data_IF_111061049440
#
_entry.id   IF_111061049440
#
_cell.length_a   1.000
_cell.length_b   1.000
_cell.length_c   1.000
_cell.angle_alpha   90.00
_cell.angle_beta   90.00
_cell.angle_gamma   90.00
#
_symmetry.space_group_name_H-M   'P 1'
#
loop_
_entity.id
_entity.type
_entity.pdbx_description
1 polymer ?
#
# COMPACT_ATOMS: atom_id res chain seq x y z
N UNK A 1 3.10 -0.46 14.44
CA UNK A 1 4.06 -1.05 13.66
C UNK A 1 3.71 -1.78 12.74
N UNK A 2 3.47 -1.50 11.28
CA UNK A 2 3.39 -2.38 9.93
C UNK A 2 3.91 -3.38 9.22
N UNK A 3 3.91 -3.91 8.74
CA UNK A 3 4.87 -4.83 7.69
C UNK A 3 4.37 -4.76 6.35
N UNK A 4 4.89 -5.33 5.57
CA UNK A 4 5.20 -5.28 3.95
C UNK A 4 6.51 -6.07 3.99
N UNK A 5 5.68 -7.70 2.97
CA UNK A 5 6.43 -8.75 2.87
C UNK A 5 6.41 -8.69 1.31
N UNK A 6 7.86 -8.12 0.65
CA UNK A 6 8.40 -8.16 -0.56
C UNK A 6 9.23 -8.81 -1.50
N UNK A 7 8.45 -9.63 -2.50
CA UNK A 7 8.75 -10.53 -3.45
C UNK A 7 9.57 -10.17 -4.58
N UNK A 8 11.35 -10.24 -4.57
CA UNK A 8 12.14 -9.64 -5.48
C UNK A 8 12.49 -11.53 -5.96
N UNK A 9 13.11 -10.97 -7.63
CA UNK A 9 13.35 -11.96 -7.79
C UNK A 9 15.31 -11.37 -7.84
N UNK A 10 16.41 -12.59 -7.29
CA UNK A 10 17.61 -12.10 -7.17
C UNK A 10 17.85 -12.29 -8.53
N UNK A 11 18.60 -11.09 -8.42
CA UNK A 11 20.18 -10.59 -9.72
C UNK A 11 21.22 -11.56 -9.91
N UNK A 12 21.40 -12.27 -10.90
CA UNK A 12 22.18 -13.38 -10.91
C UNK A 12 23.69 -12.29 -11.11
N UNK A 13 23.82 -11.61 -11.13
CA UNK A 13 25.26 -10.70 -11.60
C UNK A 13 26.42 -11.30 -10.85
N UNK A 14 26.42 -11.97 -9.67
CA UNK A 14 27.47 -12.40 -8.86
C UNK A 14 27.75 -14.03 -9.89
N UNK A 15 28.90 -14.12 -9.83
CA UNK A 15 29.83 -15.21 -9.89
C UNK A 15 29.50 -15.86 -8.39
N UNK A 16 28.19 -15.99 -8.49
CA UNK A 16 28.34 -17.33 -7.17
C UNK A 16 28.79 -18.99 -7.89
N UNK A 17 30.36 -18.85 -8.30
CA UNK A 17 30.91 -19.67 -8.80
C UNK A 17 31.06 -20.95 -7.51
N UNK A 18 30.59 -21.74 -6.63
CA UNK A 18 30.33 -22.58 -6.10
C UNK A 18 29.49 -23.86 -5.75
N UNK A 19 29.44 -24.87 -6.95
CA UNK A 19 28.80 -25.38 -7.11
C UNK A 19 28.21 -26.41 -6.06
N UNK A 20 28.93 -26.50 -4.88
CA UNK A 20 29.12 -27.80 -3.95
C UNK A 20 28.91 -26.84 -2.47
N UNK A 21 28.44 -25.91 -2.19
CA UNK A 21 28.15 -25.15 -0.77
C UNK A 21 26.65 -24.89 -1.05
N UNK A 22 25.57 -24.96 -1.72
CA UNK A 22 24.56 -24.14 -2.00
C UNK A 22 23.53 -25.36 -1.63
N UNK A 23 23.39 -25.98 -0.87
CA UNK A 23 22.27 -26.75 -0.91
C UNK A 23 21.53 -25.29 0.46
N UNK A 24 21.21 -24.04 0.32
CA UNK A 24 20.54 -22.91 0.62
C UNK A 24 19.31 -23.49 0.89
N UNK A 25 19.26 -23.19 2.00
CA UNK A 25 17.61 -23.00 2.47
C UNK A 25 17.07 -22.41 2.06
N UNK A 26 15.97 -22.53 0.95
CA UNK A 26 15.18 -21.91 0.19
C UNK A 26 14.71 -20.35 1.34
N UNK A 27 14.92 -19.01 0.87
CA UNK A 27 13.88 -17.81 1.05
C UNK A 27 13.97 -17.51 2.37
N UNK A 28 15.19 -17.50 3.38
CA UNK A 28 14.97 -16.46 4.35
C UNK A 28 14.62 -15.14 4.22
N UNK A 29 13.49 -14.81 4.64
CA UNK A 29 13.15 -13.22 4.58
C UNK A 29 14.31 -12.29 5.47
N UNK A 30 14.78 -11.81 4.60
CA UNK A 30 15.65 -10.63 5.45
C UNK A 30 14.57 -9.09 5.62
N UNK A 31 14.83 -8.91 6.94
CA UNK A 31 14.20 -7.82 7.67
C UNK A 31 14.67 -6.66 7.90
N UNK A 32 13.93 -5.83 7.43
CA UNK A 32 14.54 -3.92 7.39
C UNK A 32 13.51 -3.05 8.06
N UNK A 33 13.49 -2.64 8.97
CA UNK A 33 12.51 -1.49 9.31
C UNK A 33 12.99 0.03 8.98
N UNK A 34 12.01 0.86 9.03
CA UNK A 34 12.24 2.02 8.31
C UNK A 34 12.88 3.02 9.86
N UNK A 35 12.66 4.28 9.11
CA UNK A 35 13.66 5.43 9.46
C UNK A 35 12.90 5.58 11.24
N UNK A 36 11.61 5.83 10.93
CA UNK A 36 10.58 5.90 12.09
C UNK A 36 10.21 4.93 12.88
N UNK A 37 10.52 3.71 12.83
CA UNK A 37 10.31 2.52 12.93
C UNK A 37 8.96 2.30 13.17
N UNK A 38 7.80 2.75 12.29
CA UNK A 38 6.26 2.58 12.16
C UNK A 38 6.29 1.57 10.99
N UNK A 39 7.16 1.13 10.02
CA UNK A 39 7.18 -0.06 9.48
C UNK A 39 8.17 -0.75 8.85
N UNK A 40 7.86 -2.13 8.50
CA UNK A 40 9.14 -3.24 8.20
C UNK A 40 8.99 -3.41 7.20
N UNK A 41 9.98 -3.52 6.01
CA UNK A 41 9.72 -4.35 5.40
C UNK A 41 10.37 -6.28 5.19
N UNK A 42 10.47 -6.97 4.98
CA UNK A 42 10.60 -8.21 4.65
C UNK A 42 11.08 -8.50 3.04
N UNK A 43 12.06 -8.55 2.93
CA UNK A 43 12.63 -9.12 1.29
C UNK A 43 12.58 -10.47 1.30
N UNK A 44 11.74 -10.83 0.27
CA UNK A 44 11.94 -12.72 0.06
C UNK A 44 12.65 -12.62 -1.23
N UNK A 45 13.57 -13.02 -1.51
CA UNK A 45 14.55 -13.51 -2.49
C UNK A 45 14.29 -14.62 -3.45
N UNK A 46 13.58 -14.68 -4.17
CA UNK A 46 13.17 -15.66 -5.50
C UNK A 46 13.79 -16.06 -6.50
N UNK A 47 14.46 -17.37 -6.72
CA UNK A 47 15.65 -17.60 -7.98
C UNK A 47 14.65 -17.26 -8.92
N UNK A 48 15.41 -16.63 -10.33
CA UNK A 48 15.13 -16.57 -11.59
C UNK A 48 14.81 -17.59 -11.91
N UNK A 49 15.66 -18.77 -11.88
CA UNK A 49 14.69 -20.05 -12.60
C UNK A 49 13.19 -20.79 -12.62
N UNK A 50 12.64 -19.84 -11.05
CA UNK A 50 11.33 -19.53 -10.55
C UNK A 50 10.58 -19.35 -11.91
N UNK A 51 10.87 -18.34 -12.52
CA UNK A 51 9.71 -17.44 -13.28
C UNK A 51 9.66 -18.36 -14.91
N UNK A 52 10.79 -19.29 -15.28
CA UNK A 52 10.62 -20.26 -16.45
C UNK A 52 9.52 -21.36 -15.95
N UNK A 53 8.86 -21.24 -15.08
CA UNK A 53 7.98 -22.43 -15.25
C UNK A 53 6.72 -21.80 -14.44
N UNK A 54 5.87 -20.80 -14.80
CA UNK A 54 4.93 -20.08 -13.79
C UNK A 54 3.78 -20.91 -13.20
N UNK A 55 3.91 -22.01 -13.78
CA UNK A 55 2.69 -23.12 -13.10
C UNK A 55 3.08 -23.76 -12.09
N UNK A 56 4.53 -23.79 -11.82
CA UNK A 56 5.30 -24.04 -10.63
C UNK A 56 4.96 -22.73 -9.59
N UNK A 57 5.47 -21.69 -9.99
CA UNK A 57 5.77 -20.63 -9.29
C UNK A 57 4.54 -20.32 -8.36
N UNK A 58 3.41 -20.54 -8.47
CA UNK A 58 2.22 -20.14 -7.30
C UNK A 58 2.32 -21.18 -6.30
N UNK A 59 2.89 -22.47 -6.73
CA UNK A 59 2.95 -23.99 -5.95
C UNK A 59 4.07 -23.53 -5.23
N UNK A 60 5.14 -22.86 -5.48
CA UNK A 60 6.06 -22.38 -4.76
C UNK A 60 6.25 -21.40 -4.15
N UNK A 61 5.18 -20.63 -4.09
CA UNK A 61 5.69 -19.52 -3.55
C UNK A 61 4.06 -19.50 -1.76
N UNK A 62 3.18 -20.24 -2.46
CA UNK A 62 2.24 -21.02 -1.48
C UNK A 62 3.27 -21.82 -0.29
N UNK A 63 3.93 -22.64 -0.97
CA UNK A 63 5.03 -23.42 0.26
C UNK A 63 5.84 -22.66 1.06
N UNK A 64 6.43 -20.88 0.17
CA UNK A 64 7.36 -20.27 0.83
C UNK A 64 6.42 -19.32 2.22
N UNK A 65 5.37 -19.35 1.42
CA UNK A 65 4.24 -18.92 2.44
C UNK A 65 4.03 -19.61 4.08
N UNK A 66 3.72 -20.86 3.64
CA UNK A 66 3.17 -21.62 5.00
C UNK A 66 4.88 -21.63 5.75
N UNK A 67 6.32 -21.84 5.26
CA UNK A 67 7.19 -21.89 5.43
C UNK A 67 7.60 -20.33 6.68
N UNK A 68 7.34 -19.33 5.88
CA UNK A 68 7.36 -17.73 6.23
C UNK A 68 6.23 -16.81 6.17
N UNK A 69 5.27 -17.13 6.94
CA UNK A 69 4.03 -16.55 7.19
C UNK A 69 4.07 -14.76 6.62
N UNK A 70 3.65 -13.91 5.79
CA UNK A 70 3.38 -13.37 5.43
C UNK A 70 2.84 -12.29 6.81
N UNK A 71 3.60 -10.90 7.06
CA UNK A 71 3.19 -10.23 8.37
C UNK A 71 2.18 -9.07 7.95
N UNK A 72 2.30 -8.98 7.03
CA UNK A 72 1.44 -7.61 6.43
C UNK A 72 1.26 -7.87 5.27
N UNK A 73 0.91 -6.56 4.63
CA UNK A 73 0.99 -6.52 3.00
C UNK A 73 1.64 -6.95 2.01
N UNK A 74 1.62 -7.59 1.00
CA UNK A 74 2.14 -8.82 0.71
C UNK A 74 2.53 -7.94 -1.01
N UNK A 75 3.56 -7.53 -1.06
CA UNK A 75 4.18 -6.93 -2.90
C UNK A 75 4.68 -7.52 -3.71
N UNK A 76 4.84 -7.45 -4.76
CA UNK A 76 5.36 -8.53 -5.82
C UNK A 76 6.14 -7.56 -6.71
N UNK A 77 7.16 -8.06 -7.71
CA UNK A 77 8.05 -7.59 -8.29
C UNK A 77 7.51 -7.74 -9.64
N UNK A 78 7.23 -7.30 -10.64
CA UNK A 78 6.38 -7.26 -11.70
C UNK A 78 6.71 -8.35 -12.41
N UNK A 79 8.10 -8.62 -12.97
CA UNK A 79 8.67 -9.98 -12.83
C UNK A 79 8.17 -11.22 -12.96
N UNK A 80 7.37 -11.34 -11.38
CA UNK A 80 6.63 -12.23 -10.68
C UNK A 80 4.76 -12.06 -10.86
N UNK A 81 4.79 -11.23 -10.88
CA UNK A 81 3.25 -10.29 -11.37
C UNK A 81 2.72 -10.66 -12.49
N UNK A 82 3.51 -10.82 -13.67
CA UNK A 82 3.26 -11.22 -14.90
C UNK A 82 2.96 -12.60 -14.92
N UNK A 83 4.11 -13.52 -13.86
CA UNK A 83 4.17 -14.77 -14.27
C UNK A 83 3.02 -15.58 -13.44
N UNK A 84 2.45 -14.97 -12.40
CA UNK A 84 0.97 -15.28 -12.10
C UNK A 84 -0.19 -14.90 -12.47
N UNK A 85 0.03 -13.95 -13.57
CA UNK A 85 -1.17 -12.84 -13.86
C UNK A 85 -1.86 -12.18 -12.93
N UNK A 86 -1.06 -11.70 -12.11
CA UNK A 86 -1.84 -11.02 -10.98
C UNK A 86 -1.72 -9.76 -11.44
N UNK A 87 -3.44 -9.14 -11.33
CA UNK A 87 -3.64 -7.57 -12.28
C UNK A 87 -4.56 -7.85 -13.22
N UNK A 88 -5.14 -8.79 -14.13
CA UNK A 88 -5.82 -9.43 -14.88
C UNK A 88 -7.03 -9.74 -14.52
N UNK A 89 -7.45 -9.85 -13.09
CA UNK A 89 -8.15 -10.06 -12.19
C UNK A 89 -7.95 -9.15 -11.38
N UNK A 90 -8.78 -8.13 -11.52
CA UNK A 90 -8.80 -6.86 -10.60
C UNK A 90 -10.04 -6.67 -9.59
N UNK A 91 -10.47 -7.48 -9.52
CA UNK A 91 -11.42 -8.05 -8.62
C UNK A 91 -11.85 -8.68 -7.69
N UNK A 92 -10.41 -9.69 -7.10
CA UNK A 92 -9.79 -10.68 -6.03
C UNK A 92 -8.86 -9.93 -5.48
N UNK A 93 -8.11 -8.60 -5.66
CA UNK A 93 -6.85 -8.37 -5.13
C UNK A 93 -7.50 -7.19 -3.78
N UNK A 94 -7.42 -8.06 -2.38
CA UNK A 94 -7.79 -7.24 -1.49
C UNK A 94 -7.10 -5.65 -1.11
N UNK A 95 -7.78 -4.70 -0.71
CA UNK A 95 -7.50 -3.81 -0.78
C UNK A 95 -6.35 -3.28 0.29
N UNK A 96 -5.24 -2.74 -0.46
CA UNK A 96 -4.08 -1.97 0.92
C UNK A 96 -4.41 -1.87 2.30
N UNK A 97 -3.69 -1.84 3.00
CA UNK A 97 -3.72 -2.06 4.28
C UNK A 97 -4.16 -0.26 4.19
N UNK A 98 -4.47 -0.02 5.46
CA UNK A 98 -5.31 1.22 5.52
C UNK A 98 -3.95 2.38 6.37
N UNK A 99 -2.42 1.81 6.73
CA UNK A 99 -1.26 2.35 6.82
C UNK A 99 -1.04 3.11 6.00
N UNK A 100 -0.62 2.31 4.66
CA UNK A 100 0.01 2.01 3.30
C UNK A 100 -0.35 2.97 2.34
N UNK A 101 -2.10 2.98 2.49
CA UNK A 101 -2.87 4.32 1.70
C UNK A 101 -2.86 5.55 2.44
N UNK A 102 -2.74 5.97 3.71
CA UNK A 102 -2.54 7.02 4.20
C UNK A 102 -1.32 7.59 4.06
N UNK A 103 -0.08 6.89 4.08
CA UNK A 103 1.32 7.09 4.05
C UNK A 103 1.69 7.48 2.61
N UNK A 104 0.92 7.27 1.64
CA UNK A 104 0.89 7.18 0.33
C UNK A 104 0.21 9.01 -0.08
N UNK A 105 -0.56 8.82 0.57
CA UNK A 105 -1.42 10.20 0.70
C UNK A 105 -0.94 11.03 1.39
N UNK A 106 0.04 11.07 2.43
CA UNK A 106 0.63 11.91 3.09
C UNK A 106 1.67 12.26 2.73
N UNK A 107 2.66 11.72 1.23
CA UNK A 107 3.75 11.76 0.71
C UNK A 107 3.35 13.00 -0.58
N UNK A 108 2.19 12.90 -0.50
CA UNK A 108 1.30 14.03 -1.71
C UNK A 108 1.74 15.08 -1.23
N UNK A 109 1.52 16.23 -2.40
CA UNK A 109 1.47 17.41 -2.11
C UNK A 109 -0.09 17.92 -1.31
N UNK A 110 0.11 18.66 -0.57
CA UNK A 110 -1.15 19.48 0.42
C UNK A 110 -2.70 19.56 -0.67
N UNK A 111 -3.57 18.86 -0.77
CA UNK A 111 -4.64 19.56 -1.67
C UNK A 111 -5.67 20.34 -0.35
N UNK A 112 -6.54 20.61 -0.40
CA UNK A 112 -7.06 21.48 0.50
C UNK A 112 -8.90 20.44 0.16
N UNK A 113 -9.11 19.97 -0.60
CA UNK A 113 -10.90 19.48 -0.98
C UNK A 113 -10.14 18.17 -1.29
N UNK A 114 -10.29 17.19 -0.59
CA UNK A 114 -10.56 15.83 -0.72
C UNK A 114 -11.69 15.25 -0.92
N UNK A 115 -11.82 13.90 -1.61
CA UNK A 115 -12.68 13.18 -2.46
C UNK A 115 -12.21 11.86 -2.03
N UNK A 116 -13.20 11.26 -1.24
CA UNK A 116 -13.10 9.64 -0.94
C UNK A 116 -13.71 8.51 -1.69
N UNK A 117 -13.31 7.86 -2.85
CA UNK A 117 -14.45 7.10 -3.14
C UNK A 117 -14.09 5.61 -2.18
N UNK A 118 -15.21 5.32 -2.10
CA UNK A 118 -15.32 4.01 -0.65
C UNK A 118 -15.88 2.91 -1.77
N UNK A 119 -14.64 1.64 -1.43
CA UNK A 119 -15.00 0.63 -1.99
C UNK A 119 -16.60 0.17 -1.49
N UNK A 120 -17.38 -0.58 -2.49
CA UNK A 120 -18.70 -1.29 -2.15
C UNK A 120 -18.68 -2.12 -1.05
N UNK A 121 -19.41 -1.94 -0.31
CA UNK A 121 -19.65 -3.19 0.44
C UNK A 121 -20.29 -4.15 -0.04
N UNK A 122 -19.91 -5.25 0.83
CA UNK A 122 -20.40 -6.73 0.68
C UNK A 122 -22.21 -6.44 0.51
N UNK A 123 -22.95 -6.91 0.04
CA UNK A 123 -24.33 -7.61 -0.17
C UNK A 123 -24.70 -7.73 0.80
N UNK A 124 -24.29 -8.55 2.01
CA UNK A 124 -25.04 -8.90 3.06
C UNK A 124 -24.95 -7.20 4.29
N UNK A 125 -23.53 -6.88 4.05
CA UNK A 125 -23.56 -5.46 4.52
C UNK A 125 -24.86 -4.31 4.46
N UNK A 126 -25.35 -4.21 3.21
CA UNK A 126 -26.01 -3.08 2.59
C UNK A 126 -26.87 -2.85 3.41
N UNK A 127 -27.09 -2.26 4.93
CA UNK A 127 -28.40 -1.76 5.96
C UNK A 127 -27.68 -1.25 6.79
N UNK A 128 -25.87 -1.54 7.21
CA UNK A 128 -25.07 -0.36 8.12
C UNK A 128 -24.05 -0.12 7.47
N UNK A 129 -23.56 1.21 7.92
CA UNK A 129 -22.25 1.46 6.75
C UNK A 129 -20.96 0.96 7.54
N UNK A 130 -21.42 -0.65 8.59
CA UNK A 130 -21.28 -0.73 9.81
C UNK A 130 -19.82 -0.69 10.12
N UNK A 131 -18.86 0.59 10.66
CA UNK A 131 -17.62 0.40 11.29
C UNK A 131 -16.33 0.11 10.24
N UNK A 132 -16.55 -0.44 9.48
CA UNK A 132 -15.13 -1.08 8.86
C UNK A 132 -14.78 0.34 7.81
N UNK A 133 -15.56 0.86 6.99
CA UNK A 133 -15.33 2.08 6.27
C UNK A 133 -15.17 3.05 7.04
N UNK A 134 -15.75 3.58 8.32
CA UNK A 134 -15.33 4.72 9.35
C UNK A 134 -14.17 4.36 9.68
N UNK A 135 -13.69 2.78 10.34
CA UNK A 135 -12.48 2.90 10.85
C UNK A 135 -11.88 2.89 9.77
N UNK A 136 -11.54 2.53 8.32
CA UNK A 136 -10.88 2.87 7.61
C UNK A 136 -10.47 4.36 7.43
N UNK A 137 -11.86 4.96 6.97
CA UNK A 137 -11.71 6.49 6.95
C UNK A 137 -10.82 6.73 8.44
N UNK A 138 -11.11 6.83 9.43
CA UNK A 138 -10.62 7.25 10.59
C UNK A 138 -8.70 7.08 10.38
N UNK A 139 -8.99 5.69 10.45
CA UNK A 139 -7.30 5.37 9.96
C UNK A 139 -6.65 6.01 9.38
N UNK A 140 -7.27 6.10 7.81
CA UNK A 140 -6.75 7.20 6.72
C UNK A 140 -6.55 8.82 6.98
N UNK A 141 -7.46 9.08 7.64
CA UNK A 141 -7.29 10.63 7.50
C UNK A 141 -6.93 11.26 8.95
N UNK A 142 -6.64 9.97 10.04
CA UNK A 142 -5.92 10.22 11.75
C UNK A 142 -6.59 11.80 11.93
N UNK A 143 -5.84 12.57 12.57
CA UNK A 143 -5.78 13.93 13.37
C UNK A 143 -5.93 15.02 12.60
N UNK A 144 -5.44 14.94 11.06
CA UNK A 144 -5.54 16.33 10.24
C UNK A 144 -6.41 16.31 9.72
N UNK A 145 -7.93 16.18 9.86
CA UNK A 145 -9.02 16.16 9.28
C UNK A 145 -9.33 18.02 9.27
N UNK A 146 -9.02 18.30 10.59
CA UNK A 146 -8.74 19.93 10.49
C UNK A 146 -8.00 21.00 9.31
N UNK A 147 -7.19 20.57 8.35
CA UNK A 147 -6.72 20.88 7.66
C UNK A 147 -7.39 21.10 6.30
N UNK A 148 -8.15 20.45 6.24
CA UNK A 148 -9.36 20.34 4.68
C UNK A 148 -10.21 21.19 5.10
N UNK A 149 -10.80 21.94 3.78
CA UNK A 149 -11.72 22.20 3.71
C UNK A 149 -13.43 22.25 2.80
N UNK A 150 -12.94 20.60 2.69
CA UNK A 150 -14.12 20.17 2.26
C UNK A 150 -13.84 18.60 2.42
N UNK A 151 -14.56 17.66 2.83
CA UNK A 151 -14.82 15.97 2.70
C UNK A 151 -15.96 15.71 2.00
N UNK A 152 -15.54 15.28 0.53
CA UNK A 152 -16.77 14.42 -0.16
C UNK A 152 -16.36 12.90 0.17
N UNK A 153 -17.63 12.46 0.91
CA UNK A 153 -17.72 10.93 0.24
C UNK A 153 -18.28 10.34 -0.49
N UNK A 154 -17.66 9.64 -1.20
CA UNK A 154 -18.74 8.92 -2.62
C UNK A 154 -18.68 7.47 -2.35
N UNK A 155 -19.97 6.78 -2.88
CA UNK A 155 -20.35 5.74 -1.96
C UNK A 155 -21.83 5.07 -2.67
N UNK A 156 -21.73 4.20 -3.55
CA UNK A 156 -23.67 3.93 -3.73
C UNK A 156 -24.04 3.82 -2.61
N UNK A 157 -23.86 3.64 -1.72
CA UNK A 157 -24.58 3.28 0.10
C UNK A 157 -25.48 4.64 0.04
N UNK A 158 -24.92 5.82 -0.66
CA UNK A 158 -25.83 7.12 -0.11
C UNK A 158 -26.36 7.28 -1.01
N UNK A 159 -27.89 7.88 -0.94
CA UNK A 159 -29.08 8.24 -1.91
C UNK A 159 -28.29 9.19 -3.23
N UNK A 160 -29.02 8.86 -4.38
CA UNK A 160 -28.12 9.44 -5.69
C UNK A 160 -28.78 11.18 -5.15
N UNK A 161 -29.74 11.56 -4.51
CA UNK A 161 -29.94 12.75 -4.09
C UNK A 161 -28.82 13.99 -4.16
N UNK A 162 -28.40 14.71 -4.97
CA UNK A 162 -26.90 15.63 -4.67
C UNK A 162 -28.13 16.75 -3.07
N UNK A 163 -27.46 16.77 -2.54
CA UNK A 163 -27.48 17.46 -1.33
C UNK A 163 -27.59 16.67 -0.11
N UNK A 164 -28.26 15.75 -0.05
CA UNK A 164 -28.79 14.55 0.92
C UNK A 164 -27.87 13.70 1.52
N UNK A 165 -27.10 14.28 2.40
CA UNK A 165 -26.80 12.73 3.58
C UNK A 165 -28.38 13.08 3.79
N UNK A 166 -28.41 11.40 4.49
CA UNK A 166 -29.18 11.39 5.78
C UNK A 166 -28.56 12.13 7.11
N UNK A 167 -28.48 13.27 6.77
CA UNK A 167 -27.75 14.20 7.97
C UNK A 167 -28.78 13.91 9.55
N UNK A 168 -29.85 13.12 9.31
CA UNK A 168 -31.06 12.76 10.02
C UNK A 168 -30.67 11.82 11.07
N UNK A 169 -29.79 11.36 11.06
CA UNK A 169 -29.52 10.30 11.88
C UNK A 169 -28.29 10.71 13.12
N UNK A 170 -29.04 11.41 13.93
CA UNK A 170 -27.84 12.45 15.14
C UNK A 170 -27.01 11.13 15.76
N UNK A 171 -25.69 11.63 15.23
CA UNK A 171 -24.65 10.82 15.73
C UNK A 171 -24.05 10.20 15.25
N UNK A 172 -24.34 10.67 13.95
CA UNK A 172 -23.64 10.28 12.26
C UNK A 172 -21.84 10.50 12.54
N UNK A 173 -20.82 9.88 12.07
CA UNK A 173 -19.10 10.32 12.55
C UNK A 173 -19.10 11.55 11.29
N UNK A 174 -19.84 12.12 9.99
CA UNK A 174 -19.87 13.19 9.56
C UNK A 174 -19.56 14.45 10.25
N UNK A 175 -21.57 13.69 11.36
CA UNK A 175 -21.92 15.13 11.73
C UNK A 175 -20.94 15.15 13.09
N UNK A 176 -20.07 14.85 13.53
CA UNK A 176 -19.36 14.66 14.63
C UNK A 176 -18.07 15.47 14.03
N UNK A 177 -17.41 15.04 12.61
CA UNK A 177 -16.33 15.30 12.49
C UNK A 177 -16.77 16.79 12.06
N UNK A 178 -17.86 17.31 11.70
CA UNK A 178 -18.43 18.82 11.39
C UNK A 178 -18.57 19.52 12.78
N UNK A 179 -18.68 18.95 13.52
CA UNK A 179 -19.07 19.73 15.04
C UNK A 179 -18.04 19.65 15.59
N UNK A 180 -16.79 18.86 15.85
CA UNK A 180 -15.63 18.83 16.20
C UNK A 180 -14.73 19.78 15.54
N UNK A 181 -14.14 20.04 14.14
CA UNK A 181 -13.48 20.06 13.77
C UNK A 181 -13.92 21.79 12.61
N UNK A 182 -15.46 21.95 12.33
CA UNK A 182 -15.84 23.08 11.29
C UNK A 182 -15.79 22.94 9.87
N UNK A 183 -15.10 20.75 9.53
CA UNK A 183 -14.92 20.78 8.16
C UNK A 183 -16.66 20.02 7.83
N UNK A 184 -16.52 20.92 6.04
CA UNK A 184 -17.65 20.36 5.67
C UNK A 184 -17.66 18.76 5.13
N UNK A 185 -18.49 18.64 5.61
CA UNK A 185 -17.91 17.10 5.44
C UNK A 185 -19.60 15.93 5.15
N UNK A 186 -19.63 15.48 3.44
CA UNK A 186 -20.59 15.29 3.21
C UNK A 186 -20.65 13.88 2.41
N UNK A 187 -21.40 12.82 2.22
CA UNK A 187 -21.95 11.51 1.49
C UNK A 187 -22.84 11.78 0.45
N UNK A 188 -22.73 11.41 -0.97
CA UNK A 188 -22.89 10.95 -1.74
C UNK A 188 -22.74 9.98 -2.99
N UNK A 189 -24.16 9.42 -2.98
CA UNK A 189 -24.40 8.33 -3.77
C UNK A 189 -22.95 8.52 -5.10
N UNK A 190 -22.99 9.90 -6.15
CA UNK A 190 -22.15 9.58 -7.14
C UNK A 190 -21.19 11.08 -6.98
N UNK A 191 -20.31 11.20 -7.78
CA UNK A 191 -19.40 12.86 -7.60
C UNK A 191 -20.58 14.08 -8.19
N UNK A 192 -20.60 14.73 -7.33
CA UNK A 192 -22.12 15.48 -8.24
C UNK A 192 -21.21 16.35 -9.31
N UNK A 193 -22.17 16.76 -10.94
CA UNK A 193 -21.46 17.40 -11.25
C UNK A 193 -21.13 19.18 -11.35
N UNK A 194 -21.62 19.64 -9.93
CA UNK A 194 -21.28 20.67 -9.73
C UNK A 194 -19.59 21.15 -8.87
N UNK A 195 -19.32 19.42 -8.49
CA UNK A 195 -17.71 19.32 -7.98
C UNK A 195 -16.68 20.06 -8.92
N UNK A 196 -16.90 19.86 -10.35
CA UNK A 196 -15.86 20.44 -11.16
C UNK A 196 -15.83 21.73 -11.22
N UNK A 197 -16.76 22.73 -10.50
CA UNK A 197 -15.91 23.94 -10.60
C UNK A 197 -15.17 24.38 -9.08
N UNK A 198 -14.81 23.51 -8.30
CA UNK A 198 -13.83 23.84 -7.58
C UNK A 198 -12.72 24.56 -8.36
N UNK A 199 -12.34 25.29 -7.28
CA UNK A 199 -10.87 25.63 -7.58
C UNK A 199 -9.77 24.61 -8.30
N UNK A 200 -8.95 25.29 -9.28
CA UNK A 200 -8.05 24.21 -10.39
C UNK A 200 -7.18 24.03 -8.66
N UNK A 201 -6.42 22.89 -9.31
CA UNK A 201 -5.20 22.13 -8.21
C UNK A 201 -5.80 22.35 -6.56
N UNK A 202 -7.20 22.41 -6.02
CA UNK A 202 -7.39 22.33 -4.52
C UNK A 202 -7.58 21.01 -4.40
N UNK A 203 -8.01 20.28 -5.46
CA UNK A 203 -8.76 18.66 -5.01
C UNK A 203 -7.66 17.65 -5.22
N UNK A 204 -8.20 16.73 -4.25
CA UNK A 204 -7.25 15.29 -4.16
C UNK A 204 -8.51 14.13 -3.98
N UNK A 205 -8.14 13.14 -4.93
CA UNK A 205 -9.62 11.96 -5.22
C UNK A 205 -8.82 10.92 -4.72
N UNK A 206 -8.87 10.28 -3.57
CA UNK A 206 -8.62 9.19 -3.23
C UNK A 206 -9.61 7.86 -3.43
N UNK A 207 -9.08 6.94 -4.23
CA UNK A 207 -9.81 5.87 -5.26
C UNK A 207 -9.42 4.67 -4.81
N UNK A 208 -10.33 3.80 -4.02
CA UNK A 208 -10.44 2.86 -2.98
C UNK A 208 -11.89 1.36 -3.72
N UNK A 209 -12.15 2.15 -4.53
CA UNK A 209 -13.13 1.06 -5.34
C UNK A 209 -12.49 0.52 -6.60
N UNK A 210 -12.75 -0.87 -6.23
CA UNK A 210 -12.16 -1.54 -7.17
C UNK A 210 -13.37 -2.09 -8.54
N UNK A 211 -12.49 -2.21 -9.78
CA UNK A 211 -13.09 -1.94 -10.69
C UNK A 211 -14.30 -1.13 -11.29
N UNK A 212 -14.38 0.23 -10.38
CA UNK A 212 -15.52 1.14 -10.66
C UNK A 212 -14.94 2.17 -12.03
N UNK A 213 -15.77 2.43 -12.54
CA UNK A 213 -15.09 3.54 -13.52
C UNK A 213 -15.04 4.99 -13.11
N UNK A 214 -13.84 5.32 -13.43
CA UNK A 214 -13.33 6.85 -12.81
C UNK A 214 -14.71 7.83 -13.29
N UNK A 215 -14.85 9.14 -11.98
CA UNK A 215 -15.32 9.66 -12.10
C UNK A 215 -15.20 11.27 -12.89
N UNK A 216 -14.00 10.88 -14.12
CA UNK A 216 -13.16 11.96 -14.52
C UNK A 216 -13.84 13.14 -15.16
N UNK A 217 -14.98 13.30 -15.50
CA UNK A 217 -16.32 14.25 -15.74
C UNK A 217 -16.75 15.34 -14.52
N UNK A 218 -16.75 14.83 -13.24
CA UNK A 218 -16.82 15.68 -12.38
C UNK A 218 -15.77 16.25 -11.52
N UNK A 219 -14.43 15.67 -11.53
CA UNK A 219 -13.40 15.61 -10.85
C UNK A 219 -12.73 17.29 -11.21
N UNK A 220 -12.35 18.14 -10.79
CA UNK A 220 -11.52 19.40 -11.01
C UNK A 220 -10.56 19.82 -11.66
N UNK A 221 -10.28 20.40 -12.79
CA UNK A 221 -8.93 20.62 -12.76
C UNK A 221 -7.69 20.35 -12.29
N UNK A 222 -6.51 19.64 -12.80
CA UNK A 222 -5.58 19.64 -11.74
C UNK A 222 -5.82 19.05 -10.67
N UNK A 223 -6.94 18.12 -10.73
CA UNK A 223 -7.01 17.14 -9.30
C UNK A 223 -5.46 16.25 -9.40
N UNK A 224 -5.54 15.83 -8.47
CA UNK A 224 -4.11 14.64 -7.98
C UNK A 224 -5.07 13.71 -7.39
N UNK A 225 -5.08 12.73 -8.32
CA UNK A 225 -5.95 11.25 -8.16
C UNK A 225 -4.83 10.27 -8.29
N UNK A 226 -5.59 9.36 -6.33
CA UNK A 226 -4.44 8.21 -6.07
C UNK A 226 -5.16 7.41 -6.33
N UNK A 227 -4.53 6.50 -6.94
CA UNK A 227 -5.10 5.43 -7.57
C UNK A 227 -5.15 4.09 -6.41
N UNK A 228 -5.47 3.07 -5.04
CA UNK A 228 -5.12 2.65 -3.96
C UNK A 228 -4.80 0.77 -4.53
N UNK A 229 -6.23 0.85 -5.54
CA UNK A 229 -6.38 -0.57 -6.34
C UNK A 229 -4.84 -0.75 -7.01
N UNK A 230 -4.52 0.37 -8.02
CA UNK A 230 -3.08 0.42 -9.00
C UNK A 230 -3.73 -0.36 -10.22
N UNK A 231 -5.19 0.01 -11.10
CA UNK A 231 -5.14 -0.76 -12.25
C UNK A 231 -5.31 -0.07 -13.16
N UNK A 232 -4.65 -0.70 -14.08
CA UNK A 232 -3.95 -0.04 -15.36
C UNK A 232 -5.35 0.37 -16.08
N UNK A 233 -6.05 -0.12 -16.32
CA UNK A 233 -7.76 0.51 -16.85
C UNK A 233 -7.51 2.10 -16.49
N UNK A 234 -7.79 2.23 -14.79
CA UNK A 234 -7.76 3.45 -14.45
C UNK A 234 -7.47 4.75 -14.92
N UNK A 235 -5.41 4.42 -14.75
CA UNK A 235 -4.26 5.38 -15.42
C UNK A 235 -4.97 5.58 -16.90
N UNK A 236 -5.17 4.57 -17.87
CA UNK A 236 -5.19 4.56 -19.21
C UNK A 236 -6.78 5.54 -19.59
N UNK A 237 -7.69 5.30 -19.05
CA UNK A 237 -8.91 6.48 -19.03
C UNK A 237 -8.75 7.26 -18.66
N UNK A 238 -7.92 7.94 -17.52
CA UNK A 238 -7.40 9.17 -17.01
C UNK A 238 -6.26 9.41 -18.36
N UNK A 239 -5.69 9.23 -18.46
CA UNK A 239 -4.91 9.61 -20.29
C UNK A 239 -5.17 9.97 -21.13
N UNK A 240 -6.21 8.89 -21.44
CA UNK A 240 -7.17 9.53 -22.80
C UNK A 240 -8.01 10.36 -22.36
N UNK A 241 -8.89 10.37 -21.73
CA UNK A 241 -10.05 11.73 -20.98
C UNK A 241 -9.48 12.88 -20.43
N UNK A 242 -8.62 12.78 -19.47
CA UNK A 242 -8.30 13.87 -18.80
C UNK A 242 -7.04 14.22 -18.49
N UNK A 243 -6.19 14.76 -19.57
CA UNK A 243 -4.50 14.74 -19.19
C UNK A 243 -4.11 15.94 -18.00
N UNK A 244 -5.28 16.59 -17.83
CA UNK A 244 -5.31 17.69 -16.73
C UNK A 244 -4.57 17.25 -15.17
N UNK A 245 -5.44 15.98 -15.16
CA UNK A 245 -5.43 15.06 -13.82
C UNK A 245 -4.23 14.40 -13.34
N UNK A 246 -3.46 14.67 -12.65
CA UNK A 246 -2.53 13.83 -12.19
C UNK A 246 -2.41 12.60 -11.55
N UNK A 247 -2.23 11.47 -12.15
CA UNK A 247 -2.63 10.25 -11.81
C UNK A 247 -1.26 9.44 -10.44
N UNK A 248 -1.50 9.31 -9.65
CA UNK A 248 -0.66 8.16 -9.07
C UNK A 248 -1.11 7.28 -8.46
N UNK A 249 -0.01 6.02 -8.38
CA UNK A 249 -0.20 4.65 -7.88
C UNK A 249 -0.22 4.33 -6.58
N UNK A 250 -0.66 4.05 -5.80
CA UNK A 250 0.09 3.46 -4.34
C UNK A 250 1.00 2.13 -4.86
N UNK A 251 0.56 1.35 -6.14
CA UNK A 251 1.90 0.74 -6.62
C UNK A 251 3.03 0.93 -6.79
N UNK A 252 3.02 1.61 -7.41
CA UNK A 252 4.09 3.14 -8.44
C UNK A 252 5.03 3.27 -7.00
N UNK A 253 4.05 4.18 -5.89
CA UNK A 253 4.55 4.53 -4.51
C UNK A 253 5.55 3.69 -3.65
N UNK A 254 4.91 2.40 -3.87
CA UNK A 254 5.58 0.98 -2.96
C UNK A 254 6.70 0.31 -3.98
N UNK A 255 6.82 0.59 -4.97
CA UNK A 255 7.72 -0.29 -6.32
C UNK A 255 8.95 1.30 -5.90
N UNK A 256 8.71 2.35 -5.53
CA UNK A 256 9.78 3.67 -5.38
C UNK A 256 10.24 2.95 -3.92
N UNK A 257 9.36 2.79 -2.98
CA UNK A 257 9.54 2.81 -1.44
C UNK A 257 10.37 1.49 -1.35
N UNK A 258 10.21 0.25 -2.11
CA UNK A 258 10.92 -0.85 -1.99
C UNK A 258 12.36 -0.28 -2.75
N UNK A 259 12.01 0.07 -3.57
CA UNK A 259 13.36 -0.27 -4.61
C UNK A 259 14.19 0.64 -3.76
N UNK A 260 14.21 2.10 -3.19
CA UNK A 260 14.69 3.04 -2.50
C UNK A 260 15.45 2.19 -1.61
N UNK A 261 14.50 1.35 -0.60
CA UNK A 261 15.22 0.62 0.45
C UNK A 261 16.01 -0.76 0.33
N UNK A 262 15.40 -1.27 -1.20
CA UNK A 262 16.40 -2.47 -1.52
C UNK A 262 18.16 -2.15 -2.02
N UNK A 263 17.82 -0.72 -2.54
CA UNK A 263 19.17 -0.42 -3.29
C UNK A 263 20.31 0.30 -2.00
N UNK A 264 19.61 0.55 -0.96
CA UNK A 264 20.56 1.49 0.21
C UNK A 264 20.92 0.28 0.84
N UNK A 265 20.57 -0.67 1.76
CA UNK A 265 20.66 -1.83 2.12
C UNK A 265 21.54 -2.99 0.90
N UNK A 266 21.88 -2.90 0.00
CA UNK A 266 22.91 -3.56 -0.88
C UNK A 266 24.10 -2.71 -0.83
N UNK A 267 23.84 -1.36 -0.80
CA UNK A 267 24.95 -0.78 -0.92
C UNK A 267 25.57 -0.84 0.75
N UNK A 268 24.84 -0.87 1.53
CA UNK A 268 25.36 -1.33 3.00
C UNK A 268 26.04 -2.47 2.85
N UNK A 269 25.82 -3.55 2.40
CA UNK A 269 26.44 -4.81 2.38
C UNK A 269 27.56 -5.08 1.88
N UNK A 270 27.69 -4.24 0.96
CA UNK A 270 28.68 -4.13 -0.03
C UNK A 270 29.95 -2.98 0.70
N UNK A 271 29.30 -1.91 0.89
CA UNK A 271 30.51 -1.32 2.37
C UNK A 271 31.00 -2.21 3.28
N UNK A 272 30.26 -2.93 3.84
CA UNK A 272 30.78 -3.74 4.53
C UNK A 272 32.35 -4.75 4.63
N UNK A 273 32.20 -4.76 3.39
CA UNK A 273 33.36 -5.46 2.74
C UNK A 273 34.49 -4.55 2.56
N UNK A 274 34.08 -3.34 2.35
CA UNK A 274 34.83 -2.03 2.28
C UNK A 274 34.93 -1.01 3.20
N UNK A 275 35.64 -0.96 3.81
CA UNK A 275 36.11 0.27 5.06
C UNK A 275 36.06 1.54 4.79
N UNK A 276 35.02 2.39 4.40
CA UNK A 276 35.08 3.74 4.68
C UNK A 276 32.99 4.14 4.12
N UNK A 277 32.86 5.23 5.01
CA UNK A 277 31.70 5.61 4.97
C UNK A 277 30.84 6.62 3.66
N UNK A 278 29.34 6.57 3.14
CA UNK A 278 28.77 7.81 4.44
C UNK A 278 27.57 7.78 4.78
N UNK A 279 27.54 8.78 5.74
CA UNK A 279 26.49 9.03 6.82
C UNK A 279 25.12 8.81 6.24
N UNK A 280 24.70 7.64 7.20
CA UNK A 280 22.73 7.10 6.63
C UNK A 280 22.83 6.01 7.62
N UNK A 281 23.28 6.59 8.65
CA UNK A 281 22.58 5.30 9.56
C UNK A 281 21.34 4.67 9.44
N UNK A 282 20.96 3.46 9.65
CA UNK A 282 19.71 2.40 9.55
C UNK A 282 20.44 1.66 10.61
N UNK A 283 20.01 0.72 12.10
CA UNK A 283 20.00 -0.33 12.31
C UNK A 283 19.61 -1.76 11.76
N UNK A 284 20.68 -2.64 11.25
CA UNK A 284 20.47 -3.99 10.97
C UNK A 284 19.71 -4.87 12.39
N UNK A 285 19.08 -5.16 12.06
CA UNK A 285 18.79 -5.84 13.77
C UNK A 285 19.48 -7.53 13.28
N UNK A 286 20.25 -7.63 14.03
CA UNK A 286 20.86 -9.16 13.47
C UNK A 286 20.42 -9.72 14.97
N UNK A 287 19.92 -10.77 14.62
CA UNK A 287 19.71 -12.08 15.51
C UNK A 287 20.49 -11.91 16.49
N UNK A 288 20.56 -11.81 17.59
CA UNK A 288 22.02 -12.26 18.31
C UNK A 288 21.45 -14.28 18.44
N UNK A 289 22.15 -14.80 17.79
CA UNK A 289 22.04 -16.25 17.91
C UNK A 289 22.83 -16.22 19.57
N UNK A 290 21.73 -17.30 20.55
CA UNK A 290 22.62 -17.91 22.01
C UNK A 290 23.98 -18.15 21.51
N UNK A 291 25.26 -17.51 21.66
CA UNK A 291 26.43 -18.16 21.65
C UNK A 291 26.84 -17.54 22.76
N UNK A 292 26.29 -18.40 24.07
CA UNK A 292 27.42 -18.85 25.23
C UNK A 292 26.71 -19.42 26.27
N UNK A 293 27.54 -20.11 26.84
CA UNK A 293 28.84 -20.87 27.29
C UNK A 293 29.11 -22.09 26.96
N UNK A 294 30.09 -23.03 26.37
CA UNK A 294 30.72 -23.52 26.75
C UNK A 294 30.97 -23.62 28.48
N UNK A 295 30.48 -24.87 29.53
CA UNK A 295 30.85 -25.30 30.29
C UNK A 295 31.28 -26.70 29.86
N UNK A 296 32.60 -27.20 30.15
CA UNK A 296 33.17 -28.34 30.11
C UNK A 296 32.52 -28.64 31.97
N UNK A 297 32.04 -29.62 32.18
CA UNK A 297 32.50 -30.50 33.29
C UNK A 297 32.23 -31.81 33.41
N UNK A 298 33.12 -32.77 33.11
CA UNK A 298 33.31 -34.27 33.14
C UNK A 298 33.17 -34.80 34.79
N UNK A 299 32.78 -36.10 34.66
CA UNK A 299 32.22 -36.30 35.85
C UNK A 299 33.06 -36.97 36.98
N UNK A 300 32.65 -37.38 38.22
CA UNK A 300 33.10 -38.12 39.07
C UNK A 300 32.13 -37.76 40.42
N UNK A 301 32.20 -39.32 40.64
CA UNK A 301 31.20 -40.11 41.99
C UNK A 301 29.47 -40.23 41.72
#
# INVERSE_FOLDING_TARGET
MEYLDAYLIRDTTEKDVSPSRFRFPICLPERFSDRDGEAEIAFVMIPPRWLGRPERLGKRLIRTKRRWPPRGQVWYEDRIRKALDIGKTAAAAPLPAPFWSFRFYQEQPFRENLVLLLPEPDAAQKGRLPSEQERWMRELLGEKIGRLNSLLLVSPVFSETAGSVPLTEKGSWLERVYQETGLPAAGAGRLPSHYRNKRPDSAVCIDACPCAGVPYRSLPEGTLYLDMTSEAEKERLLYAKRRDIRYESLRRYLDTYVRKRYNTNRCKKEEKDRRHLPSGAFKVMKRKGNEDGREKKYPYL
#
